data_IF_814270841040
#
_entry.id   IF_814270841040
#
_cell.length_a   1.000
_cell.length_b   1.000
_cell.length_c   1.000
_cell.angle_alpha   90.00
_cell.angle_beta   90.00
_cell.angle_gamma   90.00
#
_symmetry.space_group_name_H-M   'P 1'
#
loop_
_entity.id
_entity.type
_entity.pdbx_description
1 polymer ?
#
# COMPACT_ATOMS: atom_id res chain seq x y z
N UNK A 1 -5.85 -11.16 18.13
CA UNK A 1 -5.65 -12.74 16.58
C UNK A 1 -5.04 -12.11 15.28
N UNK A 2 -4.05 -12.38 15.19
CA UNK A 2 -2.97 -12.62 14.18
C UNK A 2 -3.23 -13.19 12.72
N UNK A 3 -4.00 -12.39 11.82
CA UNK A 3 -4.72 -12.82 10.91
C UNK A 3 -3.58 -12.72 10.09
N UNK A 4 -3.34 -13.52 9.40
CA UNK A 4 -2.48 -13.62 7.88
C UNK A 4 -1.68 -13.15 7.42
N UNK A 5 -0.14 -12.78 8.03
CA UNK A 5 0.83 -12.69 6.72
C UNK A 5 0.76 -11.03 6.37
N UNK A 6 0.27 -10.12 6.61
CA UNK A 6 -0.28 -9.35 5.60
C UNK A 6 0.99 -8.34 5.81
N UNK A 7 1.72 -7.99 4.96
CA UNK A 7 3.06 -7.17 4.73
C UNK A 7 3.10 -5.99 5.55
N UNK A 8 3.64 -5.18 6.33
CA UNK A 8 3.42 -4.32 7.22
C UNK A 8 3.26 -2.95 6.45
N UNK A 9 2.51 -1.59 7.05
CA UNK A 9 2.32 -0.88 6.00
C UNK A 9 3.50 -0.66 5.60
N UNK A 10 5.08 -0.10 6.28
CA UNK A 10 5.99 0.52 5.87
C UNK A 10 6.47 -0.21 4.83
N UNK A 11 6.70 -2.12 4.94
CA UNK A 11 7.15 -2.79 3.70
C UNK A 11 6.31 -2.34 2.44
N UNK A 12 4.86 -2.39 3.00
CA UNK A 12 4.26 -1.97 1.73
C UNK A 12 4.72 -0.87 1.05
N UNK A 13 4.46 0.10 1.60
CA UNK A 13 5.03 1.21 1.18
C UNK A 13 6.45 1.23 0.45
N UNK A 14 7.24 0.55 1.45
CA UNK A 14 9.12 0.71 0.86
C UNK A 14 8.85 -0.09 -0.98
N UNK A 15 7.89 -1.28 -0.66
CA UNK A 15 8.27 -1.86 -1.89
C UNK A 15 7.51 -1.27 -2.94
N UNK A 16 6.76 -0.23 -2.93
CA UNK A 16 5.74 0.47 -3.72
C UNK A 16 6.67 1.74 -4.49
N UNK A 17 7.18 2.08 -3.13
CA UNK A 17 8.52 3.46 -3.97
C UNK A 17 9.48 2.66 -4.90
N UNK A 18 9.71 1.31 -4.86
CA UNK A 18 10.64 0.75 -5.65
C UNK A 18 9.85 0.92 -6.98
N UNK A 19 8.89 -0.28 -6.87
CA UNK A 19 7.64 -0.19 -8.20
C UNK A 19 8.08 0.73 -8.60
N UNK A 20 7.64 1.97 -8.43
CA UNK A 20 7.78 3.73 -8.71
C UNK A 20 8.59 4.10 -9.52
N UNK A 21 9.43 4.00 -8.77
CA UNK A 21 11.18 4.42 -9.08
C UNK A 21 11.79 3.39 -10.40
N UNK A 22 11.09 2.01 -10.41
CA UNK A 22 11.65 0.87 -11.43
C UNK A 22 10.85 1.63 -12.79
N UNK A 23 9.31 1.53 -12.57
CA UNK A 23 8.52 2.67 -13.49
C UNK A 23 8.95 3.86 -14.08
N UNK A 24 9.47 4.40 -13.12
CA UNK A 24 9.99 6.04 -13.58
C UNK A 24 11.38 5.79 -14.14
N UNK A 25 12.14 5.36 -13.77
CA UNK A 25 13.77 4.94 -14.45
C UNK A 25 13.09 4.83 -16.32
N UNK A 26 12.67 3.76 -16.68
CA UNK A 26 12.35 3.46 -17.55
C UNK A 26 13.22 2.34 -18.10
N UNK A 27 13.28 1.69 -19.18
CA UNK A 27 13.85 0.67 -19.64
C UNK A 27 13.23 -0.98 -19.51
N UNK A 28 12.16 -0.78 -18.91
CA UNK A 28 11.48 -2.25 -18.68
C UNK A 28 10.61 -2.29 -20.23
N UNK A 29 10.44 -3.37 -20.43
CA UNK A 29 9.53 -3.82 -22.07
C UNK A 29 7.78 -3.43 -21.25
N UNK A 30 7.52 -3.36 -22.33
CA UNK A 30 5.81 -3.49 -21.85
C UNK A 30 5.28 -4.24 -21.20
N UNK A 31 5.76 -5.40 -21.39
CA UNK A 31 4.98 -6.47 -20.39
C UNK A 31 5.96 -6.71 -19.07
N UNK A 32 6.80 -5.97 -18.88
CA UNK A 32 7.43 -5.72 -17.50
C UNK A 32 7.09 -4.55 -16.84
N UNK A 33 6.85 -3.51 -17.81
CA UNK A 33 5.89 -2.14 -16.89
C UNK A 33 4.29 -2.31 -16.46
N UNK A 34 4.32 -3.64 -17.39
CA UNK A 34 2.71 -3.91 -16.48
C UNK A 34 2.36 -4.71 -15.53
N UNK A 35 3.46 -5.65 -15.31
CA UNK A 35 3.94 -6.74 -14.03
C UNK A 35 3.82 -5.56 -12.89
N UNK A 36 4.89 -4.90 -13.19
CA UNK A 36 5.31 -3.41 -11.98
C UNK A 36 3.95 -2.45 -11.74
N UNK A 37 3.52 -2.50 -12.88
CA UNK A 37 2.04 -1.73 -12.34
C UNK A 37 1.20 -2.45 -11.47
N UNK A 38 1.11 -3.77 -12.19
CA UNK A 38 -0.14 -4.25 -11.17
C UNK A 38 0.16 -4.44 -9.74
N UNK A 39 1.90 -4.80 -9.91
CA UNK A 39 2.20 -5.06 -8.31
C UNK A 39 1.89 -3.43 -7.56
N UNK A 40 2.53 -2.42 -8.04
CA UNK A 40 2.59 -1.27 -7.37
C UNK A 40 0.43 -0.86 -6.95
N UNK A 41 -0.16 -1.53 -8.08
CA UNK A 41 -1.58 -1.20 -7.97
C UNK A 41 -1.81 -1.84 -6.17
N UNK A 42 -1.49 -3.78 -6.30
CA UNK A 42 -1.69 -4.04 -5.48
C UNK A 42 -1.36 -3.78 -4.01
N UNK A 43 0.03 -3.04 -4.12
CA UNK A 43 0.43 -2.49 -2.73
C UNK A 43 -0.06 -0.80 -2.32
N UNK A 44 -0.49 -0.41 -3.45
CA UNK A 44 -1.64 0.88 -2.93
C UNK A 44 -2.44 0.22 -2.32
N UNK A 45 -3.38 -0.67 -2.57
CA UNK A 45 -4.62 -1.17 -2.22
C UNK A 45 -4.39 -1.57 -0.79
N UNK A 46 -3.18 -2.60 -0.31
CA UNK A 46 -2.69 -2.60 1.02
C UNK A 46 -2.60 -1.25 2.30
N UNK A 47 -1.69 -0.40 1.25
CA UNK A 47 -1.72 0.39 2.03
C UNK A 47 -2.62 1.46 2.30
N UNK A 48 -3.84 1.59 1.55
CA UNK A 48 -5.27 2.09 1.61
C UNK A 48 -5.86 1.70 2.95
N UNK A 49 -5.46 -0.22 2.81
CA UNK A 49 -6.45 -0.76 4.02
C UNK A 49 -6.11 -0.39 4.97
N UNK A 50 -4.70 -0.40 4.95
CA UNK A 50 -4.28 -0.09 6.50
C UNK A 50 -4.07 1.31 7.13
N UNK A 51 -4.07 2.46 6.32
CA UNK A 51 -4.30 3.68 6.53
C UNK A 51 -6.39 3.71 7.10
N UNK A 52 -7.14 3.26 6.34
CA UNK A 52 -8.33 3.09 6.41
C UNK A 52 -8.76 2.31 7.93
N UNK A 53 -7.94 1.73 8.29
CA UNK A 53 -8.41 0.46 9.36
C UNK A 53 -7.77 2.10 10.41
N UNK A 54 -6.28 2.45 10.63
CA UNK A 54 -6.11 3.40 11.41
C UNK A 54 -7.21 4.06 11.46
N UNK A 55 -7.59 4.81 10.75
CA UNK A 55 -8.60 6.30 10.72
C UNK A 55 -10.14 5.78 11.41
N UNK A 56 -10.25 4.51 11.14
CA UNK A 56 -11.74 3.41 11.38
C UNK A 56 -11.26 3.46 13.24
N UNK A 57 -10.22 3.20 13.73
CA UNK A 57 -9.77 3.16 15.06
C UNK A 57 -9.50 4.28 15.98
N UNK A 58 -9.04 5.33 14.91
CA UNK A 58 -9.00 6.87 15.33
C UNK A 58 -10.64 7.56 15.54
N UNK A 59 -11.40 6.77 14.84
CA UNK A 59 -12.40 7.80 14.76
C UNK A 59 -13.25 6.88 15.84
N UNK A 60 -13.24 5.77 16.11
CA UNK A 60 -14.12 5.12 17.28
C UNK A 60 -13.87 5.45 18.80
N UNK A 61 -12.39 5.98 19.16
CA UNK A 61 -12.09 6.59 20.09
C UNK A 61 -12.35 8.34 20.22
N UNK A 62 -12.63 8.59 19.25
CA UNK A 62 -12.85 10.14 19.09
C UNK A 62 -13.62 10.00 20.34
N UNK A 63 -13.94 11.48 21.37
CA UNK A 63 -15.47 11.60 21.73
C UNK A 63 -16.18 12.29 20.52
N UNK A 64 -17.49 11.70 20.64
CA UNK A 64 -18.52 12.29 19.98
C UNK A 64 -18.58 13.45 20.52
N UNK A 65 -18.10 15.15 19.39
CA UNK A 65 -18.07 16.01 19.78
C UNK A 65 -18.52 16.51 21.23
N UNK A 66 -18.40 17.68 21.63
CA UNK A 66 -19.07 18.58 22.58
C UNK A 66 -19.74 19.86 21.11
#
# INVERSE_FOLDING_TARGET
MADAKKISYEAARDELAEVVASLETGGATLEDSLKLWERGEELAKICQEWLDGARKKLDAVKPAGE
#
